data_IF_188394463025
#
_entry.id   IF_188394463025
#
_cell.length_a   1.000
_cell.length_b   1.000
_cell.length_c   1.000
_cell.angle_alpha   90.00
_cell.angle_beta   90.00
_cell.angle_gamma   90.00
#
_symmetry.space_group_name_H-M   'P 1'
#
loop_
_entity.id
_entity.type
_entity.pdbx_description
1 polymer ?
#
# COMPACT_ATOMS: atom_id res chain seq x y z
N UNK A 1 14.42 -12.27 11.81
CA UNK A 1 15.46 -12.80 10.21
C UNK A 1 15.13 -13.91 9.51
N UNK A 2 14.39 -14.09 8.46
CA UNK A 2 14.27 -15.65 8.21
C UNK A 2 15.57 -16.02 7.03
N UNK A 3 16.00 -17.06 7.69
CA UNK A 3 16.70 -18.17 6.53
C UNK A 3 16.08 -19.34 7.00
N UNK A 4 14.84 -19.21 7.68
CA UNK A 4 14.02 -20.56 7.91
C UNK A 4 12.51 -20.49 8.95
N UNK A 5 11.54 -19.95 8.67
CA UNK A 5 10.12 -19.71 9.32
C UNK A 5 9.80 -18.38 9.04
N UNK A 6 8.41 -17.80 9.22
CA UNK A 6 7.59 -17.01 8.93
C UNK A 6 7.93 -15.74 9.95
N UNK A 7 7.59 -14.76 9.72
CA UNK A 7 7.98 -13.12 10.71
C UNK A 7 6.69 -13.31 10.54
N UNK A 8 6.55 -12.62 12.07
CA UNK A 8 4.91 -12.41 12.43
C UNK A 8 4.59 -10.96 12.01
N UNK A 9 3.50 -10.21 11.18
CA UNK A 9 3.65 -9.39 10.72
C UNK A 9 2.51 -7.91 12.44
N UNK A 10 3.08 -7.37 12.07
CA UNK A 10 2.91 -5.78 12.89
C UNK A 10 1.87 -5.36 12.44
N UNK A 11 0.65 -5.60 13.58
CA UNK A 11 -0.56 -4.93 13.02
C UNK A 11 -0.44 -3.32 13.17
N UNK A 12 -1.33 -2.61 12.55
CA UNK A 12 -1.48 -0.91 12.89
C UNK A 12 -3.03 -0.59 12.97
N UNK A 13 -2.61 0.48 14.23
CA UNK A 13 -4.34 0.97 14.79
C UNK A 13 -4.86 1.73 13.51
N UNK A 14 -6.21 1.56 13.73
CA UNK A 14 -7.33 2.33 12.38
C UNK A 14 -6.95 4.15 12.50
N UNK A 15 -7.07 4.57 11.58
CA UNK A 15 -6.91 5.98 11.62
C UNK A 15 -7.83 6.68 12.50
N UNK A 16 -7.92 7.78 13.03
CA UNK A 16 -8.51 8.45 14.30
C UNK A 16 -9.91 8.75 13.09
N UNK A 17 -9.51 9.65 11.95
CA UNK A 17 -10.35 10.54 11.07
C UNK A 17 -11.49 9.43 10.66
N UNK A 18 -10.91 8.51 9.54
CA UNK A 18 -11.71 7.88 8.28
C UNK A 18 -11.48 6.17 9.43
N UNK A 19 -11.41 6.10 10.43
CA UNK A 19 -11.47 4.87 11.08
C UNK A 19 -11.06 3.52 10.01
N UNK A 20 -9.86 3.81 9.33
CA UNK A 20 -9.48 2.86 8.24
C UNK A 20 -8.31 2.46 8.34
N UNK A 21 -7.74 1.12 8.63
CA UNK A 21 -6.25 1.10 8.96
C UNK A 21 -5.25 0.97 7.41
N UNK A 22 -6.36 1.06 6.32
CA UNK A 22 -5.31 1.35 4.85
C UNK A 22 -5.02 2.86 4.77
N UNK A 23 -5.53 3.45 5.37
CA UNK A 23 -5.12 5.36 5.35
C UNK A 23 -4.12 5.26 6.08
N UNK A 24 -3.87 4.68 7.56
CA UNK A 24 -3.03 4.70 8.52
C UNK A 24 -1.52 3.86 7.86
N UNK A 25 -1.88 3.28 6.86
CA UNK A 25 -0.78 2.26 6.20
C UNK A 25 0.29 3.28 5.31
N UNK A 26 -1.07 4.17 4.49
CA UNK A 26 -0.51 5.54 3.85
C UNK A 26 0.38 6.30 4.24
N UNK A 27 -0.48 6.99 5.02
CA UNK A 27 0.32 7.48 5.92
C UNK A 27 1.77 7.51 6.55
N UNK A 28 2.20 5.92 6.81
CA UNK A 28 3.32 5.02 7.18
C UNK A 28 3.82 5.55 6.12
N UNK A 29 3.33 4.76 4.67
CA UNK A 29 4.63 4.81 3.77
C UNK A 29 5.12 6.22 3.14
N UNK A 30 4.38 7.46 3.39
CA UNK A 30 4.49 8.91 3.24
C UNK A 30 5.57 9.24 4.13
N UNK A 31 5.44 8.77 5.40
CA UNK A 31 6.20 9.11 6.24
C UNK A 31 7.90 9.69 6.22
N UNK A 32 8.41 10.56 6.03
CA UNK A 32 10.06 10.20 6.11
C UNK A 32 10.48 10.85 7.31
N UNK A 33 11.83 10.46 7.70
CA UNK A 33 12.36 10.53 9.20
C UNK A 33 11.48 10.08 10.44
N UNK A 34 10.69 9.08 10.04
CA UNK A 34 9.16 8.96 11.22
C UNK A 34 8.58 10.31 11.56
N UNK A 35 8.52 11.15 10.79
CA UNK A 35 7.65 12.93 11.05
C UNK A 35 6.44 12.58 10.66
N UNK A 36 5.43 11.65 11.68
CA UNK A 36 4.38 10.98 11.63
C UNK A 36 2.96 12.27 11.40
N UNK A 37 3.37 13.42 12.47
CA UNK A 37 2.34 14.87 12.45
C UNK A 37 2.53 15.37 10.83
N UNK A 38 3.52 15.29 10.38
CA UNK A 38 3.75 15.81 8.89
C UNK A 38 3.34 15.20 7.87
N UNK A 39 3.12 13.98 8.11
CA UNK A 39 2.80 13.06 6.85
C UNK A 39 1.42 13.14 7.12
N UNK A 40 0.81 12.72 8.59
CA UNK A 40 -0.65 13.25 8.33
C UNK A 40 -1.19 14.21 8.03
N UNK A 41 -0.43 15.39 7.95
CA UNK A 41 -1.11 16.71 7.35
C UNK A 41 -0.57 16.99 5.65
N UNK A 42 -0.08 16.19 5.06
CA UNK A 42 0.10 15.98 4.06
C UNK A 42 -1.45 15.09 3.17
N UNK A 43 -0.92 14.07 3.97
CA UNK A 43 -2.28 12.88 3.77
C UNK A 43 -3.76 13.45 3.61
N UNK A 44 -4.35 14.09 4.79
CA UNK A 44 -5.26 15.04 4.86
C UNK A 44 -5.71 16.09 4.12
N UNK A 45 -4.43 17.07 3.80
CA UNK A 45 -4.24 18.03 2.51
C UNK A 45 -4.34 17.83 1.60
N UNK A 46 -4.02 16.40 0.98
CA UNK A 46 -4.14 15.81 -0.37
C UNK A 46 -6.14 15.13 -0.31
N UNK A 47 -6.22 14.59 0.10
CA UNK A 47 -7.96 14.00 0.51
C UNK A 47 -8.79 15.35 0.49
N UNK A 48 -8.91 15.95 0.82
CA UNK A 48 -9.20 17.41 0.81
C UNK A 48 -9.28 18.20 -0.80
N UNK A 49 -8.10 18.23 -1.14
CA UNK A 49 -8.10 18.77 -2.86
C UNK A 49 -8.69 17.34 -3.83
N UNK A 50 -8.61 16.22 -3.62
CA UNK A 50 -9.36 14.94 -4.24
C UNK A 50 -10.69 15.59 -4.04
N UNK A 51 -11.30 15.58 -2.91
CA UNK A 51 -12.53 16.06 -2.96
C UNK A 51 -13.52 16.79 -3.87
N UNK A 52 -12.98 18.07 -3.29
CA UNK A 52 -12.71 19.42 -4.04
C UNK A 52 -12.49 18.86 -5.84
N UNK A 53 -11.62 17.99 -5.73
CA UNK A 53 -11.89 17.62 -7.68
C UNK A 53 -13.06 16.62 -8.11
N UNK A 54 -13.22 15.65 -7.42
CA UNK A 54 -13.81 14.36 -7.55
C UNK A 54 -15.44 14.65 -7.16
N UNK A 55 -15.81 15.49 -5.86
CA UNK A 55 -16.73 16.09 -5.81
C UNK A 55 -17.51 14.55 -5.04
N UNK A 56 -16.60 14.00 -5.07
CA UNK A 56 -17.17 12.29 -3.73
C UNK A 56 -16.47 12.24 -2.81
N UNK A 57 -16.74 11.36 -2.06
CA UNK A 57 -15.88 11.36 -0.63
C UNK A 57 -14.46 11.01 -0.70
N UNK A 58 -13.54 11.21 -0.17
CA UNK A 58 -12.08 10.96 -0.34
C UNK A 58 -11.87 9.33 -0.22
N UNK A 59 -12.58 9.23 0.62
CA UNK A 59 -12.28 7.78 0.45
C UNK A 59 -12.75 6.58 -0.34
N UNK A 60 -13.97 6.91 -0.76
CA UNK A 60 -14.43 6.24 -2.12
C UNK A 60 -13.44 6.11 -2.96
N UNK A 61 -13.22 7.51 -3.66
CA UNK A 61 -11.88 7.94 -4.50
C UNK A 61 -10.44 6.87 -4.33
N UNK A 62 -10.41 7.15 -3.07
CA UNK A 62 -8.70 6.31 -2.97
C UNK A 62 -9.36 4.79 -3.06
N UNK A 63 -10.71 3.70 -2.50
CA UNK A 63 -11.06 2.76 -2.42
C UNK A 63 -10.78 2.23 -4.58
N UNK A 64 -11.67 3.14 -5.31
CA UNK A 64 -11.00 2.93 -6.45
C UNK A 64 -9.87 3.10 -7.16
N UNK A 65 -9.07 4.08 -6.81
CA UNK A 65 -7.71 4.35 -7.10
C UNK A 65 -6.99 2.83 -6.79
N UNK A 66 -7.41 2.09 -5.41
CA UNK A 66 -6.37 1.31 -4.50
C UNK A 66 -6.85 0.24 -6.18
N UNK A 67 -7.83 -0.28 -6.16
CA UNK A 67 -8.39 -1.36 -6.96
C UNK A 67 -7.80 -1.37 -8.26
N UNK A 68 -7.28 0.15 -9.11
CA UNK A 68 -6.77 0.60 -10.31
C UNK A 68 -5.57 -0.19 -10.66
N UNK A 69 -4.90 0.01 -9.25
CA UNK A 69 -3.44 0.00 -8.82
C UNK A 69 -2.68 -1.39 -8.43
N UNK A 70 -3.84 -2.08 -7.65
CA UNK A 70 -3.58 -3.93 -7.24
C UNK A 70 -2.88 -4.48 -8.28
N UNK A 71 -1.96 -5.19 -8.40
CA UNK A 71 -1.94 -6.20 -9.30
C UNK A 71 -1.91 -7.63 -9.39
N UNK A 72 -2.52 -7.95 -10.33
CA UNK A 72 -3.14 -9.41 -9.68
C UNK A 72 -1.60 -10.78 -9.98
N UNK A 73 -0.81 -10.26 -11.34
CA UNK A 73 0.22 -10.83 -11.14
C UNK A 73 1.32 -10.43 -10.96
N UNK A 74 2.40 -10.42 -10.43
CA UNK A 74 4.06 -10.50 -10.10
C UNK A 74 5.19 -11.27 -10.92
N UNK A 75 6.35 -10.28 -11.37
CA UNK A 75 7.08 -11.24 -12.25
C UNK A 75 7.99 -12.07 -11.23
N UNK A 76 8.24 -13.16 -11.00
CA UNK A 76 9.79 -13.12 -10.30
C UNK A 76 10.85 -13.64 -11.50
N UNK A 77 12.09 -13.58 -11.21
CA UNK A 77 13.49 -13.64 -11.49
C UNK A 77 13.68 -15.35 -11.43
N UNK A 78 12.98 -16.56 -12.16
CA UNK A 78 13.74 -17.95 -11.69
C UNK A 78 15.14 -18.13 -12.24
N UNK A 79 16.03 -18.96 -12.28
CA UNK A 79 17.27 -19.21 -13.23
C UNK A 79 16.85 -20.96 -13.10
N UNK A 80 16.93 -21.19 -14.84
CA UNK A 80 16.25 -22.31 -15.22
C UNK A 80 17.28 -22.75 -16.21
N UNK A 81 17.80 -24.08 -15.73
CA UNK A 81 19.23 -24.46 -17.40
C UNK A 81 20.34 -23.44 -17.54
N UNK A 82 20.48 -22.49 -16.88
CA UNK A 82 21.63 -21.65 -17.42
C UNK A 82 20.83 -20.33 -17.77
N UNK A 83 20.00 -20.49 -17.89
CA UNK A 83 19.56 -18.52 -18.23
C UNK A 83 18.11 -18.34 -17.08
N UNK A 84 18.06 -16.97 -17.10
CA UNK A 84 17.21 -16.42 -16.02
C UNK A 84 16.09 -15.86 -16.51
N UNK A 85 14.91 -17.06 -16.08
CA UNK A 85 13.62 -16.56 -16.93
C UNK A 85 12.59 -15.58 -15.65
N UNK A 86 11.31 -15.02 -16.15
CA UNK A 86 10.17 -14.17 -16.03
C UNK A 86 9.20 -15.07 -15.67
N UNK A 87 9.45 -15.40 -14.85
CA UNK A 87 7.88 -16.60 -14.22
C UNK A 87 7.12 -15.40 -13.39
N UNK A 88 5.82 -15.50 -14.43
CA UNK A 88 4.57 -14.99 -13.45
C UNK A 88 4.16 -15.62 -12.19
N UNK A 89 3.62 -15.14 -11.61
CA UNK A 89 3.48 -15.58 -9.56
C UNK A 89 2.31 -14.53 -9.44
N UNK A 90 0.91 -15.43 -8.96
CA UNK A 90 -0.20 -14.97 -8.66
C UNK A 90 0.12 -13.87 -7.14
N UNK A 91 0.05 -12.62 -6.54
CA UNK A 91 0.23 -11.97 -5.79
C UNK A 91 -0.47 -11.99 -4.85
N UNK A 92 -0.37 -12.26 -3.37
CA UNK A 92 -1.01 -12.30 -2.39
C UNK A 92 -1.53 -11.26 -1.83
N UNK A 93 -3.06 -10.77 -1.41
CA UNK A 93 -3.50 -9.94 -1.44
C UNK A 93 -2.69 -8.93 -0.07
N UNK A 94 -2.57 -9.22 0.56
CA UNK A 94 -1.56 -8.68 1.80
C UNK A 94 -0.49 -7.84 1.06
N UNK A 95 0.18 -8.32 0.05
CA UNK A 95 1.33 -7.94 -0.74
C UNK A 95 0.79 -7.13 -2.01
N UNK A 96 -0.17 -7.88 -2.10
CA UNK A 96 -1.07 -6.43 -3.50
C UNK A 96 -1.43 -5.11 -2.85
N UNK A 97 -1.67 -5.46 -1.44
CA UNK A 97 -2.36 -4.06 -0.76
C UNK A 97 -0.62 -3.41 -0.37
N UNK A 98 0.53 -3.70 -0.11
CA UNK A 98 1.87 -3.35 -0.19
C UNK A 98 2.42 -2.57 -1.33
N UNK A 99 1.92 -3.55 -2.82
CA UNK A 99 2.69 -3.17 -3.46
C UNK A 99 2.15 -1.57 -4.61
N UNK A 100 0.45 -1.57 -3.80
CA UNK A 100 -0.22 -0.56 -4.70
C UNK A 100 0.08 0.76 -3.42
N UNK A 101 0.55 0.77 -2.03
CA UNK A 101 0.51 1.53 -1.17
C UNK A 101 2.71 2.43 -1.35
N UNK A 102 3.42 1.45 -2.26
CA UNK A 102 4.46 1.95 -2.38
C UNK A 102 4.59 3.30 -3.29
#
# INVERSE_FOLDING_TARGET
MPRKGHTQKRDVLADPMYNSKVVTKLINSIMLDGKKGVAQKIVYGAFARVEEKAGKPAIEVFEEAMNNIMPVLEVKARRIGGATYQVPIEVRPDRRQALALR
#
